data_IF_535502117104
#
_entry.id   IF_535502117104
#
_cell.length_a   1.000
_cell.length_b   1.000
_cell.length_c   1.000
_cell.angle_alpha   90.00
_cell.angle_beta   90.00
_cell.angle_gamma   90.00
#
_symmetry.space_group_name_H-M   'P 1'
#
loop_
_entity.id
_entity.type
_entity.pdbx_description
1 polymer ?
#
# COMPACT_ATOMS: atom_id res chain seq x y z
N UNK A 1 -8.23 -3.78 -20.86
CA UNK A 1 -7.48 -2.34 -20.16
C UNK A 1 -7.59 -2.84 -18.81
N UNK A 2 -6.77 -3.12 -18.30
CA UNK A 2 -6.36 -3.34 -16.84
C UNK A 2 -6.91 -2.12 -16.23
N UNK A 3 -7.86 -2.95 -14.58
CA UNK A 3 -8.41 -1.63 -13.63
C UNK A 3 -8.03 -2.10 -12.41
N UNK A 4 -7.67 -1.44 -11.65
CA UNK A 4 -7.51 -2.08 -10.51
C UNK A 4 -8.32 -1.01 -8.97
N UNK A 5 -9.03 -1.46 -8.43
CA UNK A 5 -9.59 -0.61 -7.15
C UNK A 5 -9.17 -1.01 -5.95
N UNK A 6 -8.64 -0.03 -5.30
CA UNK A 6 -7.80 0.13 -3.77
C UNK A 6 -8.98 0.46 -3.17
N UNK A 7 -9.80 0.16 -2.31
CA UNK A 7 -10.44 0.83 -1.22
C UNK A 7 -10.22 0.76 0.00
N UNK A 8 -9.95 1.57 0.56
CA UNK A 8 -9.69 2.19 1.95
C UNK A 8 -10.63 2.48 2.84
N UNK A 9 -10.76 1.67 4.02
CA UNK A 9 -11.99 2.02 4.88
C UNK A 9 -11.61 2.29 6.79
N UNK A 10 -11.59 3.45 6.92
CA UNK A 10 -11.47 3.51 8.57
C UNK A 10 -12.62 3.01 9.02
N UNK A 11 -12.44 2.24 10.12
CA UNK A 11 -13.16 1.06 11.20
C UNK A 11 -13.76 2.26 12.50
N UNK A 12 -14.23 3.28 12.49
CA UNK A 12 -14.63 3.97 13.83
C UNK A 12 -15.18 2.90 14.96
N UNK A 13 -16.25 2.17 14.45
CA UNK A 13 -17.09 1.15 14.98
C UNK A 13 -16.60 -0.43 14.60
N UNK A 14 -16.04 -1.13 15.78
CA UNK A 14 -15.41 -2.39 16.01
C UNK A 14 -14.13 -2.50 15.90
N UNK A 15 -12.96 -3.15 15.96
CA UNK A 15 -11.74 -3.83 16.03
C UNK A 15 -10.42 -1.98 15.90
N UNK A 16 -11.41 -0.96 15.55
CA UNK A 16 -10.88 0.24 15.56
C UNK A 16 -9.67 0.12 14.39
N UNK A 17 -9.12 -1.40 13.63
CA UNK A 17 -8.24 -1.28 12.75
C UNK A 17 -8.68 -0.76 11.38
N UNK A 18 -7.78 -0.11 10.53
CA UNK A 18 -8.30 0.18 8.81
C UNK A 18 -8.62 -1.27 8.20
N UNK A 19 -9.19 -1.09 7.42
CA UNK A 19 -9.32 -1.97 6.29
C UNK A 19 -9.32 -1.93 4.92
N UNK A 20 -8.67 -2.69 4.31
CA UNK A 20 -7.82 -2.66 2.73
C UNK A 20 -8.19 -4.01 1.90
N UNK A 21 -9.23 -3.43 0.83
CA UNK A 21 -9.47 -4.40 0.08
C UNK A 21 -9.41 -3.84 -1.94
N UNK A 22 -8.45 -5.08 -2.37
CA UNK A 22 -7.90 -4.51 -3.42
C UNK A 22 -8.86 -5.71 -4.56
N UNK A 23 -9.99 -4.97 -5.67
CA UNK A 23 -10.78 -5.10 -6.29
C UNK A 23 -9.63 -5.28 -7.93
N UNK A 24 -9.10 -6.79 -8.00
CA UNK A 24 -8.59 -6.99 -9.32
C UNK A 24 -9.67 -7.65 -11.16
N UNK A 25 -10.64 -6.90 -10.96
CA UNK A 25 -11.94 -7.63 -11.45
C UNK A 25 -11.95 -7.23 -12.69
N UNK A 26 -11.49 -7.95 -13.97
CA UNK A 26 -11.05 -7.35 -14.93
C UNK A 26 -9.47 -6.79 -15.17
N UNK A 27 -8.51 -7.23 -14.57
CA UNK A 27 -7.12 -7.61 -15.15
C UNK A 27 -6.71 -8.75 -15.85
N UNK A 28 -6.06 -8.66 -16.41
CA UNK A 28 -6.06 -9.58 -17.36
C UNK A 28 -5.46 -11.01 -16.79
N UNK A 29 -5.16 -12.16 -16.79
CA UNK A 29 -4.49 -13.57 -16.12
C UNK A 29 -3.68 -14.37 -17.46
N UNK A 30 -2.82 -14.81 -17.24
CA UNK A 30 -2.43 -15.35 -17.78
C UNK A 30 -2.95 -17.33 -17.79
N UNK A 31 -2.27 -17.87 -18.83
CA UNK A 31 -2.96 -19.42 -18.70
C UNK A 31 -2.79 -20.23 -17.63
N UNK A 32 -1.97 -19.47 -16.33
CA UNK A 32 -1.68 -20.06 -15.07
C UNK A 32 -2.62 -20.00 -13.89
N UNK A 33 -3.41 -18.50 -14.28
CA UNK A 33 -4.14 -17.80 -13.49
C UNK A 33 -3.21 -16.46 -12.91
N UNK A 34 -2.23 -16.24 -12.91
CA UNK A 34 -1.69 -15.54 -12.34
C UNK A 34 -1.47 -13.98 -13.45
N UNK A 35 -2.01 -13.07 -12.55
CA UNK A 35 -2.27 -11.58 -13.24
C UNK A 35 -0.91 -11.26 -14.69
N UNK A 36 -1.63 -10.59 -15.54
CA UNK A 36 -0.92 -10.15 -16.36
C UNK A 36 0.11 -8.85 -15.55
N UNK A 37 1.76 -8.65 -16.21
CA UNK A 37 2.22 -7.64 -15.62
C UNK A 37 1.93 -6.33 -16.15
N UNK A 38 0.67 -5.86 -16.47
CA UNK A 38 0.46 -4.82 -16.84
C UNK A 38 0.85 -3.39 -16.02
N UNK A 39 0.98 -2.33 -16.78
CA UNK A 39 1.22 -1.15 -15.69
C UNK A 39 0.37 -0.82 -15.02
N UNK A 40 -0.83 -0.82 -14.67
CA UNK A 40 -1.92 -0.87 -13.64
C UNK A 40 -1.27 -2.05 -12.42
N UNK A 41 -0.71 -3.25 -13.09
CA UNK A 41 -0.86 -4.36 -11.89
C UNK A 41 0.57 -3.85 -11.33
N UNK A 42 1.57 -3.15 -11.79
CA UNK A 42 3.27 -3.08 -11.95
C UNK A 42 2.51 -2.05 -10.66
N UNK A 43 2.24 -1.03 -10.82
CA UNK A 43 1.53 -0.09 -10.18
C UNK A 43 1.18 0.10 -8.74
N UNK A 44 0.13 -1.09 -8.53
CA UNK A 44 -0.80 -1.15 -7.65
C UNK A 44 0.43 -2.14 -6.43
N UNK A 45 1.57 -2.75 -7.18
CA UNK A 45 2.26 -3.74 -6.74
C UNK A 45 3.49 -2.71 -5.67
N UNK A 46 3.89 -1.68 -6.70
CA UNK A 46 4.81 -0.91 -5.81
C UNK A 46 4.14 -0.36 -5.02
N UNK A 47 2.92 0.40 -5.07
CA UNK A 47 2.10 0.89 -3.34
C UNK A 47 2.51 0.18 -2.37
N UNK A 48 2.44 -1.13 -2.28
CA UNK A 48 2.42 -2.36 -1.09
C UNK A 48 3.94 -2.25 -0.87
N UNK A 49 4.74 -2.15 -2.08
CA UNK A 49 6.42 -2.26 -1.46
C UNK A 49 7.08 -1.04 -1.10
N UNK A 50 6.56 -0.25 -1.29
CA UNK A 50 6.80 0.95 -0.74
C UNK A 50 6.16 1.47 0.71
N UNK A 51 5.02 0.73 0.83
CA UNK A 51 4.41 0.71 2.45
C UNK A 51 5.48 -0.28 3.39
N UNK A 52 5.84 -1.45 2.40
CA UNK A 52 7.21 -1.91 3.54
C UNK A 52 8.26 -1.82 3.92
N UNK A 53 8.70 -1.14 2.13
CA UNK A 53 9.99 -0.27 2.44
C UNK A 53 10.27 1.00 3.86
N UNK A 54 8.83 1.76 3.76
CA UNK A 54 8.63 2.56 5.00
C UNK A 54 9.04 1.97 6.52
N UNK A 55 7.64 0.81 6.12
CA UNK A 55 7.98 0.00 7.80
C UNK A 55 9.37 -0.38 7.87
N UNK A 56 9.86 -0.65 6.79
CA UNK A 56 11.79 -1.12 7.32
C UNK A 56 12.51 0.01 7.32
N UNK A 57 12.48 1.19 6.79
CA UNK A 57 13.73 2.45 7.40
C UNK A 57 12.62 2.57 8.76
N UNK A 58 11.68 2.96 9.32
CA UNK A 58 11.37 3.14 10.03
C UNK A 58 12.03 2.29 11.37
N UNK A 59 12.61 0.79 11.35
CA UNK A 59 12.92 -0.15 12.17
C UNK A 59 14.58 0.38 12.34
N UNK A 60 15.25 1.36 11.29
CA UNK A 60 16.17 1.62 11.47
C UNK A 60 16.65 3.26 12.13
N UNK A 61 17.23 3.44 12.89
CA UNK A 61 17.49 4.43 14.09
C UNK A 61 17.40 5.54 13.52
N UNK A 62 18.41 5.68 12.22
CA UNK A 62 18.80 6.95 11.75
C UNK A 62 17.87 7.30 10.67
N UNK A 63 16.75 6.20 10.45
CA UNK A 63 16.18 6.73 9.12
C UNK A 63 14.61 6.73 10.21
N UNK A 64 14.42 6.62 11.20
CA UNK A 64 13.22 7.36 12.12
C UNK A 64 13.05 9.19 11.97
N UNK A 65 12.66 9.53 11.30
CA UNK A 65 12.57 10.93 11.19
C UNK A 65 12.84 11.74 12.23
N UNK A 66 13.69 12.33 12.31
CA UNK A 66 14.19 13.00 13.59
C UNK A 66 12.76 14.08 13.60
N UNK A 67 12.07 14.47 14.71
CA UNK A 67 11.02 15.44 15.00
C UNK A 67 11.48 16.35 14.42
N UNK A 68 10.37 17.03 13.80
CA UNK A 68 10.73 18.90 13.14
C UNK A 68 10.96 19.70 14.53
N UNK A 69 11.97 19.89 14.92
CA UNK A 69 12.85 21.27 15.54
C UNK A 69 11.38 22.12 16.10
N UNK A 70 10.82 21.38 17.07
CA UNK A 70 9.47 22.21 17.57
C UNK A 70 10.46 23.34 18.31
N UNK A 71 10.75 24.35 18.19
CA UNK A 71 11.49 25.44 18.55
C UNK A 71 9.93 25.46 19.73
N UNK A 72 10.18 25.37 20.98
CA UNK A 72 9.50 25.54 22.02
C UNK A 72 9.58 27.02 22.14
N UNK A 73 8.63 28.06 22.24
CA UNK A 73 8.82 29.26 22.66
C UNK A 73 8.33 29.35 24.07
#
# INVERSE_FOLDING_TARGET
MAKITITLEDRTEGSGKPSVTVDMTGVPTSPLGAPRQTEAVRLSNKLFDLVASEKMLGSIPACRWQPTTMTLQ
#
